data_IF_895916869049
#
_entry.id   IF_895916869049
#
_cell.length_a   1.000
_cell.length_b   1.000
_cell.length_c   1.000
_cell.angle_alpha   90.00
_cell.angle_beta   90.00
_cell.angle_gamma   90.00
#
_symmetry.space_group_name_H-M   'P 1'
#
loop_
_entity.id
_entity.type
_entity.pdbx_description
1 polymer ?
#
# COMPACT_ATOMS: atom_id res chain seq x y z
N UNK A 1 4.05 7.64 -29.30
CA UNK A 1 3.73 7.26 -27.92
C UNK A 1 3.53 8.14 -26.91
N UNK A 2 4.46 8.30 -26.25
CA UNK A 2 5.43 8.67 -25.29
C UNK A 2 4.51 10.68 -25.30
N UNK A 3 4.96 11.34 -26.26
CA UNK A 3 4.36 12.54 -26.36
C UNK A 3 2.83 12.54 -26.59
N UNK A 4 1.84 11.73 -27.22
CA UNK A 4 0.77 11.83 -26.85
C UNK A 4 0.13 11.47 -25.36
N UNK A 5 0.70 10.81 -24.75
CA UNK A 5 0.69 10.44 -23.36
C UNK A 5 0.69 11.74 -22.40
N UNK A 6 1.98 12.58 -22.06
CA UNK A 6 2.27 13.45 -21.77
C UNK A 6 1.65 14.88 -22.12
N UNK A 7 0.99 15.09 -23.40
CA UNK A 7 0.42 15.94 -23.90
C UNK A 7 -1.70 15.27 -23.06
N UNK A 8 -1.77 14.50 -22.66
CA UNK A 8 -3.22 13.60 -22.44
C UNK A 8 -3.10 13.76 -20.81
N UNK A 9 -1.55 13.67 -19.97
CA UNK A 9 -1.85 13.93 -18.67
C UNK A 9 -1.73 15.81 -18.40
N UNK A 10 -0.91 16.22 -19.41
CA UNK A 10 -0.69 17.93 -19.27
C UNK A 10 -2.29 18.53 -19.29
N UNK A 11 -2.90 17.89 -20.57
CA UNK A 11 -4.43 18.09 -20.46
C UNK A 11 -4.99 18.21 -19.32
N UNK A 12 -5.39 16.60 -18.74
CA UNK A 12 -6.37 16.22 -17.59
C UNK A 12 -5.87 17.41 -16.38
N UNK A 13 -4.36 16.96 -16.28
CA UNK A 13 -3.93 17.73 -14.78
C UNK A 13 -4.45 19.54 -15.12
N UNK A 14 -4.43 19.80 -16.12
CA UNK A 14 -4.90 21.16 -16.26
C UNK A 14 -6.49 21.78 -16.09
N UNK A 15 -7.29 20.61 -16.52
CA UNK A 15 -8.31 20.80 -16.88
C UNK A 15 -9.66 20.05 -15.93
N UNK A 16 -8.75 19.13 -15.30
CA UNK A 16 -9.25 18.47 -14.38
C UNK A 16 -10.60 19.09 -13.37
N UNK A 17 -10.44 20.21 -12.95
CA UNK A 17 -11.67 20.86 -11.91
C UNK A 17 -12.78 21.45 -12.86
N UNK A 18 -12.52 21.74 -14.12
CA UNK A 18 -13.79 22.10 -14.56
C UNK A 18 -14.33 21.24 -15.39
N UNK A 19 -14.34 19.91 -15.33
CA UNK A 19 -14.91 19.12 -16.65
C UNK A 19 -16.18 18.39 -16.04
N UNK A 20 -16.88 18.16 -16.52
CA UNK A 20 -17.82 17.34 -16.14
C UNK A 20 -18.01 15.75 -16.25
N UNK A 21 -18.66 15.00 -15.35
CA UNK A 21 -18.83 13.79 -14.75
C UNK A 21 -18.80 12.39 -16.14
N UNK A 22 -19.73 13.45 -16.94
CA UNK A 22 -19.84 12.63 -18.62
C UNK A 22 -18.46 12.39 -19.31
N UNK A 23 -17.94 14.10 -19.29
CA UNK A 23 -16.91 14.11 -19.94
C UNK A 23 -15.52 13.53 -19.47
N UNK A 24 -15.87 13.28 -17.76
CA UNK A 24 -14.76 12.45 -17.29
C UNK A 24 -14.80 11.34 -17.91
N UNK A 25 -15.86 10.50 -17.75
CA UNK A 25 -16.66 9.09 -17.76
C UNK A 25 -15.89 9.10 -19.34
N UNK A 26 -15.66 9.62 -20.13
CA UNK A 26 -15.26 9.71 -21.70
C UNK A 26 -13.74 9.55 -21.63
N UNK A 27 -13.19 10.81 -20.82
CA UNK A 27 -12.04 10.75 -20.79
C UNK A 27 -11.33 9.49 -20.18
N UNK A 28 -11.93 8.82 -19.24
CA UNK A 28 -11.56 7.56 -18.47
C UNK A 28 -11.70 6.20 -19.64
N UNK A 29 -12.47 6.14 -20.25
CA UNK A 29 -12.68 5.38 -21.73
C UNK A 29 -11.24 5.26 -22.06
N UNK A 30 -11.32 7.01 -22.69
CA UNK A 30 -10.34 7.02 -23.88
C UNK A 30 -8.41 6.10 -23.37
N UNK A 31 -8.64 7.11 -21.90
CA UNK A 31 -7.26 5.94 -20.98
C UNK A 31 -7.23 4.79 -21.10
N UNK A 32 -8.64 4.39 -21.08
CA UNK A 32 -8.52 3.01 -21.15
C UNK A 32 -8.17 2.38 -22.28
N UNK A 33 -8.48 2.73 -23.13
CA UNK A 33 -8.52 2.20 -24.70
C UNK A 33 -6.70 3.07 -25.29
N UNK A 34 -5.91 3.59 -24.83
CA UNK A 34 -4.66 3.93 -24.34
C UNK A 34 -3.96 2.77 -23.51
N UNK A 35 -4.55 2.94 -22.49
CA UNK A 35 -3.94 1.46 -21.85
C UNK A 35 -3.65 -0.08 -22.52
N UNK A 36 -4.99 -0.24 -23.00
CA UNK A 36 -5.29 -1.76 -23.98
C UNK A 36 -4.21 -1.94 -25.17
N UNK A 37 -4.01 -0.41 -26.02
CA UNK A 37 -3.28 -0.06 -27.01
C UNK A 37 -1.83 -0.13 -26.64
N UNK A 38 -1.16 0.06 -25.49
CA UNK A 38 -0.09 -0.10 -25.20
C UNK A 38 0.06 -1.50 -24.54
N UNK A 39 -0.63 -2.14 -23.97
CA UNK A 39 -0.57 -3.31 -23.32
C UNK A 39 -0.68 -3.92 -24.73
N UNK A 40 -1.33 -4.09 -25.96
CA UNK A 40 -1.39 -4.77 -26.98
C UNK A 40 0.03 -4.64 -27.91
N UNK A 41 0.94 -3.28 -27.52
CA UNK A 41 1.79 -3.37 -28.39
C UNK A 41 3.09 -3.84 -28.03
N UNK A 42 2.97 -3.26 -26.68
CA UNK A 42 4.63 -3.72 -25.74
C UNK A 42 4.68 -5.01 -24.99
N UNK A 43 5.64 -6.07 -25.68
CA UNK A 43 5.90 -7.37 -25.14
C UNK A 43 5.99 -7.37 -23.53
N UNK A 44 6.07 -8.14 -22.84
CA UNK A 44 6.07 -8.50 -21.76
C UNK A 44 7.35 -8.68 -21.95
N UNK A 45 8.77 -7.83 -20.69
CA UNK A 45 9.87 -8.15 -20.95
C UNK A 45 10.61 -8.99 -20.94
N UNK A 46 11.69 -9.32 -22.09
CA UNK A 46 11.99 -10.52 -22.76
C UNK A 46 13.10 -10.46 -21.72
N UNK A 47 13.98 -11.65 -21.57
CA UNK A 47 15.39 -12.64 -20.39
C UNK A 47 16.15 -12.13 -20.72
N UNK A 48 16.67 -11.49 -21.83
CA UNK A 48 18.22 -11.71 -22.60
C UNK A 48 18.63 -10.43 -22.64
N UNK A 49 20.21 -10.60 -22.09
CA UNK A 49 21.09 -8.53 -21.66
C UNK A 49 21.62 -8.08 -22.78
N UNK A 50 21.09 -7.82 -23.48
CA UNK A 50 21.80 -6.77 -24.50
C UNK A 50 21.76 -5.19 -24.39
N UNK A 51 22.85 -4.59 -24.97
CA UNK A 51 23.28 -3.33 -24.67
C UNK A 51 22.31 -2.20 -25.41
N UNK A 52 20.98 -2.89 -26.41
CA UNK A 52 20.34 -2.00 -27.09
C UNK A 52 19.28 -1.88 -25.87
N UNK A 53 19.18 -2.52 -25.09
CA UNK A 53 18.06 -2.67 -24.07
C UNK A 53 17.85 -1.26 -23.34
N UNK A 54 19.17 -0.59 -22.71
CA UNK A 54 18.98 0.65 -22.03
C UNK A 54 18.40 1.75 -22.76
N UNK A 55 18.05 1.90 -23.78
CA UNK A 55 17.20 3.09 -24.09
C UNK A 55 16.07 2.50 -24.44
N UNK A 56 16.21 1.22 -24.70
CA UNK A 56 14.16 0.65 -24.79
C UNK A 56 13.46 0.77 -23.14
N UNK A 57 14.25 0.44 -22.04
CA UNK A 57 13.90 0.44 -20.97
C UNK A 57 13.60 2.00 -20.30
N UNK A 58 14.59 2.94 -20.82
CA UNK A 58 14.60 4.16 -20.41
C UNK A 58 13.20 4.67 -20.91
N UNK A 59 12.64 4.43 -22.53
CA UNK A 59 11.70 4.88 -23.33
C UNK A 59 10.57 4.00 -22.29
N UNK A 60 10.60 2.45 -22.09
CA UNK A 60 9.54 1.97 -21.38
C UNK A 60 9.00 2.75 -19.75
N UNK A 61 10.31 2.94 -18.80
CA UNK A 61 10.11 3.55 -17.54
C UNK A 61 9.68 4.85 -17.67
N UNK A 62 10.02 5.79 -18.70
CA UNK A 62 9.10 6.99 -19.27
C UNK A 62 7.52 6.79 -19.71
N UNK A 63 7.58 6.38 -20.32
CA UNK A 63 5.99 5.79 -21.18
C UNK A 63 4.89 5.08 -19.78
N UNK A 64 5.94 4.25 -18.76
CA UNK A 64 4.74 3.61 -17.54
C UNK A 64 4.93 4.54 -16.34
N UNK A 65 5.90 5.50 -16.28
CA UNK A 65 5.57 6.85 -15.25
C UNK A 65 4.65 7.79 -15.77
N UNK A 66 4.77 8.00 -17.23
CA UNK A 66 3.59 9.16 -17.76
C UNK A 66 2.10 8.33 -17.47
N UNK A 67 1.89 6.98 -17.50
CA UNK A 67 1.25 6.02 -17.34
C UNK A 67 0.34 6.15 -15.61
N UNK A 68 1.40 6.25 -15.06
CA UNK A 68 1.11 6.24 -13.37
C UNK A 68 0.59 7.68 -13.19
N UNK A 69 1.08 8.32 -13.79
CA UNK A 69 0.82 10.06 -13.60
C UNK A 69 -0.44 10.25 -13.50
N UNK A 70 -1.07 9.82 -14.96
CA UNK A 70 -2.26 10.35 -15.83
C UNK A 70 -3.22 9.15 -14.42
N UNK A 71 -3.10 7.83 -14.09
CA UNK A 71 -3.59 7.26 -13.28
C UNK A 71 -4.10 8.15 -12.17
N UNK A 72 -3.07 8.48 -11.65
CA UNK A 72 -2.90 9.33 -10.23
C UNK A 72 -3.60 10.37 -10.69
N UNK A 73 -3.80 11.30 -11.31
CA UNK A 73 -4.52 12.35 -11.42
C UNK A 73 -5.97 11.81 -11.86
N UNK A 74 -6.59 11.00 -12.55
CA UNK A 74 -7.85 9.93 -12.15
C UNK A 74 -8.22 9.52 -11.03
N UNK A 75 -7.19 8.70 -10.57
CA UNK A 75 -7.77 8.88 -8.62
C UNK A 75 -8.02 10.05 -8.06
N UNK A 76 -7.50 11.13 -8.68
CA UNK A 76 -7.78 12.13 -7.55
C UNK A 76 -8.96 12.84 -7.34
N UNK A 77 -9.93 12.27 -8.15
CA UNK A 77 -11.51 12.76 -8.50
C UNK A 77 -12.14 12.03 -7.39
N UNK A 78 -12.27 12.92 -6.07
CA UNK A 78 -12.99 12.37 -5.08
C UNK A 78 -14.67 12.97 -4.99
N UNK A 79 -15.04 12.64 -6.24
CA UNK A 79 -16.56 12.50 -6.67
C UNK A 79 -17.26 10.99 -5.75
N UNK A 80 -17.67 11.37 -4.78
CA UNK A 80 -18.10 10.12 -4.27
C UNK A 80 -19.58 9.55 -5.26
N UNK A 81 -19.64 8.55 -5.75
CA UNK A 81 -19.94 7.58 -6.60
C UNK A 81 -20.61 7.25 -6.65
N UNK A 82 -22.05 7.67 -6.22
CA UNK A 82 -23.49 7.27 -5.80
C UNK A 82 -24.42 7.08 -7.10
N UNK A 83 -24.10 7.30 -8.61
CA UNK A 83 -24.32 7.39 -9.54
C UNK A 83 -23.84 6.16 -10.37
N UNK A 84 -24.85 5.44 -11.12
CA UNK A 84 -24.23 4.58 -12.31
C UNK A 84 -22.57 4.78 -13.27
N UNK A 85 -22.77 6.25 -13.51
CA UNK A 85 -21.72 6.59 -14.36
C UNK A 85 -20.41 6.83 -13.66
N UNK A 86 -20.92 6.98 -12.42
CA UNK A 86 -19.60 6.82 -11.19
C UNK A 86 -18.76 5.36 -11.02
N UNK A 87 -19.79 4.05 -11.09
CA UNK A 87 -19.32 3.43 -11.24
C UNK A 87 -18.71 2.82 -12.24
N UNK A 88 -19.07 3.21 -13.71
CA UNK A 88 -18.21 3.25 -14.97
C UNK A 88 -16.99 3.91 -14.73
N UNK A 89 -16.77 4.98 -14.17
CA UNK A 89 -15.43 5.55 -13.63
C UNK A 89 -14.58 4.69 -13.35
N UNK A 90 -14.75 4.61 -12.16
CA UNK A 90 -13.91 3.29 -11.00
C UNK A 90 -13.78 2.19 -11.96
N UNK A 91 -14.56 1.83 -12.51
CA UNK A 91 -14.21 0.14 -13.41
C UNK A 91 -13.10 0.65 -14.20
N UNK A 92 -13.08 1.21 -15.12
CA UNK A 92 -12.14 1.88 -15.97
C UNK A 92 -11.01 1.92 -15.14
N UNK A 93 -10.90 3.49 -14.51
CA UNK A 93 -9.73 3.16 -13.40
C UNK A 93 -9.24 1.89 -12.61
N UNK A 94 -9.95 1.28 -12.42
CA UNK A 94 -9.53 -0.02 -11.64
C UNK A 94 -8.89 -1.00 -12.82
N UNK A 95 -9.79 -0.97 -13.74
CA UNK A 95 -9.02 -2.31 -15.54
C UNK A 95 -7.70 -1.73 -15.77
N UNK A 96 -7.62 -0.01 -15.96
CA UNK A 96 -6.18 0.59 -16.63
C UNK A 96 -5.20 0.91 -15.74
N UNK A 97 -5.46 0.53 -14.30
CA UNK A 97 -4.36 -0.14 -12.98
C UNK A 97 -3.79 -1.39 -13.05
N UNK A 98 -5.08 -2.50 -13.20
CA UNK A 98 -4.50 -3.58 -13.73
C UNK A 98 -3.98 -3.77 -14.58
N UNK A 99 -4.08 -3.31 -16.07
CA UNK A 99 -3.73 -3.61 -17.03
C UNK A 99 -1.81 -2.93 -17.31
N UNK A 100 -1.88 -1.70 -16.15
CA UNK A 100 -0.38 -1.36 -16.26
C UNK A 100 0.56 -1.72 -14.87
N UNK A 101 -0.62 -2.61 -14.27
CA UNK A 101 0.55 -3.83 -12.93
C UNK A 101 1.04 -5.06 -13.31
N UNK A 102 0.00 -5.30 -14.52
CA UNK A 102 0.58 -6.64 -15.69
C UNK A 102 1.99 -6.23 -16.07
N UNK A 103 1.96 -4.81 -16.07
CA UNK A 103 3.62 -4.62 -17.20
C UNK A 103 4.34 -4.31 -16.07
N UNK A 104 4.21 -3.62 -14.84
CA UNK A 104 5.17 -3.70 -13.90
C UNK A 104 6.15 -5.20 -13.53
N UNK A 105 7.17 -5.18 -14.11
CA UNK A 105 8.04 -5.92 -13.31
C UNK A 105 8.90 -5.86 -12.07
N UNK A 106 9.40 -6.65 -11.47
CA UNK A 106 10.50 -6.47 -10.52
C UNK A 106 11.73 -5.22 -10.68
N UNK A 107 12.46 -5.58 -12.02
CA UNK A 107 13.21 -4.84 -12.76
C UNK A 107 12.99 -3.06 -12.82
N UNK A 108 11.32 -3.01 -13.60
CA UNK A 108 10.88 -1.41 -13.90
C UNK A 108 10.92 -0.74 -12.10
N UNK A 109 10.65 -1.37 -11.03
CA UNK A 109 10.30 -1.24 -9.65
C UNK A 109 11.75 -0.78 -9.02
N UNK A 110 12.91 -1.12 -9.75
CA UNK A 110 14.37 -0.69 -9.26
C UNK A 110 14.24 0.99 -9.62
N UNK A 111 13.40 1.07 -10.49
CA UNK A 111 13.69 3.11 -10.77
C UNK A 111 12.63 3.61 -10.02
N UNK A 112 14.03 4.49 -8.98
CA UNK A 112 12.85 5.09 -7.55
C UNK A 112 11.63 5.81 -8.23
N UNK A 113 11.96 6.42 -9.76
CA UNK A 113 10.38 7.50 -9.73
C UNK A 113 9.37 6.96 -10.25
N UNK A 114 9.43 5.36 -10.77
CA UNK A 114 8.45 4.72 -11.47
C UNK A 114 7.77 3.70 -10.37
N UNK A 115 8.92 3.15 -9.08
CA UNK A 115 8.02 2.53 -7.83
C UNK A 115 7.37 4.18 -7.25
N UNK A 116 8.17 5.13 -6.77
CA UNK A 116 7.55 6.06 -6.34
C UNK A 116 6.03 6.58 -6.86
N UNK A 117 5.86 6.45 -8.18
CA UNK A 117 4.63 6.88 -8.67
C UNK A 117 3.02 5.84 -8.57
N UNK A 118 4.13 4.48 -8.52
CA UNK A 118 2.92 3.55 -8.48
C UNK A 118 2.58 3.18 -7.07
N UNK A 119 3.42 3.35 -5.63
CA UNK A 119 2.76 3.51 -4.55
C UNK A 119 1.98 4.28 -4.04
N UNK A 120 2.25 5.69 -4.98
CA UNK A 120 1.73 6.53 -4.85
C UNK A 120 0.36 6.89 -5.40
N UNK A 121 0.35 6.35 -6.77
CA UNK A 121 -1.14 6.07 -7.38
C UNK A 121 -1.91 5.04 -6.70
N UNK A 122 -1.61 3.39 -5.85
CA UNK A 122 -2.03 2.71 -5.20
C UNK A 122 -3.00 3.28 -4.11
N UNK A 123 -2.04 4.20 -2.83
CA UNK A 123 -2.71 4.56 -2.16
C UNK A 123 -3.52 5.52 -2.64
N UNK A 124 -3.85 6.31 -3.10
CA UNK A 124 -4.23 7.40 -3.59
C UNK A 124 -5.76 6.80 -4.61
N UNK A 125 -5.69 5.79 -4.92
CA UNK A 125 -6.49 4.84 -5.35
C UNK A 125 -7.42 3.97 -4.18
N UNK A 126 -7.25 3.80 -2.99
CA UNK A 126 -7.05 3.04 -2.06
C UNK A 126 -8.37 3.93 -1.33
N UNK A 127 -7.74 5.29 -0.85
CA UNK A 127 -7.72 6.70 -0.70
C UNK A 127 -9.35 6.73 -0.87
N UNK A 128 -9.52 6.52 -2.19
CA UNK A 128 -10.72 7.84 -3.20
C UNK A 128 -11.47 6.46 -3.17
N UNK A 129 -11.23 5.68 -3.39
CA UNK A 129 -12.35 4.18 -4.11
C UNK A 129 -12.48 3.15 -2.59
N UNK A 130 -13.09 3.30 -1.63
CA UNK A 130 -13.14 2.64 -0.84
C UNK A 130 -13.40 1.39 -0.97
N UNK A 131 -14.96 1.22 -1.91
CA UNK A 131 -15.59 -0.07 -2.75
C UNK A 131 -14.50 -0.60 -3.12
N UNK A 132 -12.96 -0.37 -4.04
CA UNK A 132 -12.19 -1.06 -4.17
C UNK A 132 -11.22 -1.74 -3.10
N UNK A 133 -10.85 -0.91 -2.27
CA UNK A 133 -10.07 -0.99 -1.64
C UNK A 133 -10.60 -2.38 -0.25
N UNK A 134 -11.88 -1.96 -0.23
CA UNK A 134 -11.91 -3.29 0.61
C UNK A 134 -12.83 -4.48 -0.40
N UNK A 135 -12.86 -4.42 -1.17
CA UNK A 135 -13.34 -5.62 -2.83
C UNK A 135 -12.28 -5.49 -3.57
N UNK A 136 -11.11 -5.91 -3.65
CA UNK A 136 -9.70 -6.21 -4.74
C UNK A 136 -10.08 -7.32 -5.97
N UNK A 137 -10.10 -7.09 -6.79
CA UNK A 137 -10.44 -7.83 -8.12
C UNK A 137 -9.28 -9.06 -7.37
N UNK A 138 -9.38 -10.58 -7.95
CA UNK A 138 -8.27 -11.85 -7.30
C UNK A 138 -7.16 -11.50 -8.12
N UNK A 139 -6.84 -10.68 -9.30
CA UNK A 139 -5.56 -10.74 -9.90
C UNK A 139 -4.96 -9.38 -8.90
N UNK A 140 -5.36 -8.58 -8.38
CA UNK A 140 -4.95 -7.41 -7.57
C UNK A 140 -4.61 -7.44 -6.33
N UNK A 141 -5.76 -8.06 -5.64
CA UNK A 141 -5.41 -8.68 -4.40
C UNK A 141 -4.22 -9.46 -4.33
N UNK A 142 -2.95 -10.21 -4.98
CA UNK A 142 -1.66 -11.08 -4.85
C UNK A 142 -0.97 -10.07 -5.46
N UNK A 143 -1.02 -9.41 -6.16
CA UNK A 143 -0.20 -7.93 -6.62
C UNK A 143 -0.44 -6.75 -5.82
N UNK A 144 -0.63 -6.54 -5.32
CA UNK A 144 -1.21 -5.65 -4.04
C UNK A 144 -0.17 -5.92 -2.93
N UNK A 145 -0.57 -7.44 -2.75
CA UNK A 145 0.38 -7.75 -1.55
C UNK A 145 1.88 -8.04 -1.75
N UNK A 146 1.90 -8.67 -3.02
CA UNK A 146 3.41 -8.72 -3.72
C UNK A 146 4.16 -7.22 -3.52
N UNK A 147 3.46 -6.25 -4.09
CA UNK A 147 3.95 -5.36 -3.88
C UNK A 147 4.47 -4.38 -2.65
N UNK A 148 3.55 -4.43 -2.00
CA UNK A 148 3.69 -4.34 -0.16
C UNK A 148 5.14 -4.68 0.01
N UNK A 149 4.88 -5.70 0.25
CA UNK A 149 6.04 -7.21 0.54
C UNK A 149 7.32 -6.43 -0.21
N UNK A 150 7.33 -6.42 -1.54
CA UNK A 150 8.33 -5.99 -2.20
C UNK A 150 8.54 -4.67 -1.57
N UNK A 151 7.97 -3.18 -1.43
CA UNK A 151 8.21 -2.53 -1.00
C UNK A 151 9.10 -2.29 0.56
N UNK A 152 8.19 -3.27 1.34
CA UNK A 152 8.51 -3.27 2.59
C UNK A 152 10.61 -3.81 2.59
N UNK A 153 10.88 -4.98 2.04
CA UNK A 153 11.98 -5.17 1.95
C UNK A 153 13.05 -4.27 1.07
N UNK A 154 12.34 -3.38 0.49
CA UNK A 154 13.42 -2.68 -0.29
C UNK A 154 14.38 -1.59 0.67
N UNK A 155 15.64 -1.87 -0.02
CA UNK A 155 16.38 -1.08 0.56
C UNK A 155 16.77 0.52 0.86
N UNK A 156 16.05 1.37 -0.47
CA UNK A 156 15.58 2.74 -0.19
C UNK A 156 14.55 3.41 1.08
N UNK A 157 14.79 3.67 1.52
CA UNK A 157 13.66 4.29 2.45
C UNK A 157 12.25 4.99 2.21
N UNK A 158 12.61 5.68 0.89
CA UNK A 158 11.17 6.09 0.59
C UNK A 158 10.17 5.29 0.08
N UNK A 159 10.76 4.42 -1.03
CA UNK A 159 9.86 2.88 -1.10
C UNK A 159 9.38 2.56 0.13
N UNK A 160 9.99 2.09 1.31
CA UNK A 160 9.48 1.52 2.07
C UNK A 160 8.12 2.10 2.68
N UNK A 161 8.79 3.67 2.95
CA UNK A 161 8.09 4.60 3.50
C UNK A 161 6.41 4.34 2.66
N UNK A 162 6.13 4.37 1.10
CA UNK A 162 5.06 4.71 0.59
C UNK A 162 4.22 2.89 0.91
N UNK A 163 4.92 2.30 0.92
CA UNK A 163 4.24 0.65 1.24
C UNK A 163 4.15 0.94 2.92
N UNK A 164 4.28 1.46 3.95
CA UNK A 164 3.82 1.76 4.79
C UNK A 164 2.83 2.61 4.81
N UNK A 165 2.65 3.49 3.73
CA UNK A 165 1.32 4.59 3.49
C UNK A 165 0.44 3.72 3.02
N UNK A 166 0.75 2.69 2.25
CA UNK A 166 0.04 1.97 1.70
C UNK A 166 -0.90 0.94 2.94
N UNK A 167 -0.06 0.41 3.50
CA UNK A 167 -0.71 -0.81 4.53
C UNK A 167 -1.90 0.23 5.29
N UNK A 168 -1.58 2.10 6.19
CA UNK A 168 -2.04 2.47 6.43
C UNK A 168 -3.45 2.74 5.77
N UNK A 169 -3.67 3.08 4.94
CA UNK A 169 -4.71 3.37 4.53
C UNK A 169 -5.67 1.97 3.56
N UNK A 170 -4.97 1.06 3.72
CA UNK A 170 -5.75 -0.43 3.41
C UNK A 170 -6.41 -0.49 4.65
N UNK A 171 -5.69 -0.49 5.80
CA UNK A 171 -6.10 -0.41 7.22
C UNK A 171 -6.99 0.20 7.73
N UNK A 172 -6.96 1.55 7.48
CA UNK A 172 -7.66 2.50 8.12
C UNK A 172 -9.54 2.29 6.99
N UNK A 173 -9.27 1.83 5.84
CA UNK A 173 -10.73 2.00 5.02
C UNK A 173 -11.51 0.67 5.93
N UNK A 174 -10.60 -0.10 5.99
CA UNK A 174 -10.81 -2.15 6.70
C UNK A 174 -11.62 -1.88 8.04
N UNK A 175 -10.53 -0.24 9.03
CA UNK A 175 -11.60 -0.19 10.32
C UNK A 175 -12.94 0.37 10.21
N UNK A 176 -13.67 1.20 8.96
CA UNK A 176 -14.31 1.78 8.89
C UNK A 176 -15.45 1.06 8.37
N UNK A 177 -15.32 0.12 7.88
CA UNK A 177 -16.28 -1.00 6.66
C UNK A 177 -15.67 -2.42 6.78
N UNK A 178 -16.66 -3.43 6.61
CA UNK A 178 -16.12 -4.40 6.52
C UNK A 178 -15.65 -4.68 5.15
N UNK A 179 -14.38 -5.31 5.34
CA UNK A 179 -13.41 -5.66 4.05
C UNK A 179 -13.88 -7.31 3.45
N UNK A 180 -13.51 -7.42 2.32
CA UNK A 180 -13.81 -8.70 1.85
C UNK A 180 -12.56 -9.66 2.57
N UNK A 181 -13.08 -11.22 2.29
CA UNK A 181 -11.87 -11.76 3.20
C UNK A 181 -10.45 -12.04 2.49
N UNK A 182 -10.27 -12.12 1.06
CA UNK A 182 -9.07 -11.59 0.57
C UNK A 182 -8.44 -10.03 1.54
N UNK A 183 -9.07 -9.54 1.16
CA UNK A 183 -8.52 -8.10 2.21
C UNK A 183 -8.32 -8.52 3.35
N UNK A 184 -9.02 -8.82 3.98
CA UNK A 184 -8.92 -9.14 5.61
C UNK A 184 -7.46 -10.04 5.75
N UNK A 185 -7.59 -11.13 5.18
CA UNK A 185 -5.86 -12.03 4.86
C UNK A 185 -4.68 -11.52 4.15
N UNK A 186 -4.93 -10.09 3.69
CA UNK A 186 -3.90 -9.23 3.14
C UNK A 186 -3.73 -8.46 4.39
N UNK A 187 -4.56 -8.10 5.21
CA UNK A 187 -4.29 -6.98 6.51
C UNK A 187 -3.85 -7.81 7.55
N UNK A 188 -4.19 -9.24 7.94
CA UNK A 188 -3.63 -10.36 8.22
C UNK A 188 -2.02 -10.44 8.30
N UNK A 189 -1.68 -10.72 6.89
CA UNK A 189 -0.54 -11.17 6.77
C UNK A 189 0.93 -9.80 6.90
N UNK A 190 -0.12 -8.60 7.05
CA UNK A 190 0.60 -7.87 7.17
C UNK A 190 1.24 -7.30 8.66
N UNK A 191 -0.35 -7.37 9.04
CA UNK A 191 -0.04 -7.44 10.44
C UNK A 191 0.86 -8.24 11.14
N UNK A 192 0.87 -9.55 11.04
CA UNK A 192 1.85 -10.51 11.33
C UNK A 192 3.64 -9.92 11.06
N UNK A 193 3.73 -9.59 9.58
CA UNK A 193 4.97 -9.23 9.48
C UNK A 193 5.82 -7.97 9.67
N UNK A 194 4.83 -6.55 9.70
CA UNK A 194 5.00 -5.71 10.04
C UNK A 194 5.58 -5.80 11.73
N UNK A 195 4.87 -6.77 12.90
CA UNK A 195 5.03 -7.11 13.32
C UNK A 195 6.32 -7.61 13.99
N UNK A 196 6.62 -8.62 13.19
CA UNK A 196 7.93 -9.39 13.11
C UNK A 196 9.30 -8.31 12.73
N UNK A 197 8.76 -7.19 11.64
CA UNK A 197 9.83 -6.78 10.88
C UNK A 197 10.16 -5.53 12.33
N UNK A 198 9.13 -5.02 12.93
CA UNK A 198 9.46 -4.11 13.92
C UNK A 198 9.92 -4.82 14.96
N UNK A 199 10.30 -5.75 15.34
CA UNK A 199 10.87 -7.10 16.72
C UNK A 199 12.07 -6.91 16.53
N UNK A 200 12.29 -7.19 15.22
CA UNK A 200 13.75 -7.86 14.53
C UNK A 200 14.55 -6.11 14.48
N UNK A 201 13.63 -5.24 14.18
CA UNK A 201 14.61 -4.16 13.96
C UNK A 201 15.47 -4.23 12.60
N UNK A 202 14.40 -4.93 11.36
CA UNK A 202 14.06 -4.93 10.16
C UNK A 202 14.27 -3.35 9.60
N UNK A 203 13.16 -2.86 10.31
CA UNK A 203 13.40 -1.53 9.93
C UNK A 203 13.80 -0.49 9.91
N UNK A 204 14.02 0.93 8.78
CA UNK A 204 15.39 1.52 8.80
C UNK A 204 14.26 2.67 10.62
N UNK A 205 15.21 3.04 11.53
CA UNK A 205 14.65 3.87 12.24
C UNK A 205 13.98 4.91 12.39
N UNK A 206 14.25 5.75 11.46
CA UNK A 206 13.64 6.82 10.46
C UNK A 206 11.87 6.30 9.89
N UNK A 207 12.04 4.90 10.04
CA UNK A 207 10.45 4.50 9.45
C UNK A 207 9.64 4.14 10.58
N UNK A 208 10.19 3.75 11.78
CA UNK A 208 9.60 3.27 12.50
C UNK A 208 8.49 4.43 13.61
N UNK A 209 8.68 5.55 13.24
CA UNK A 209 8.32 6.93 14.08
C UNK A 209 7.78 7.69 12.50
N UNK A 210 7.18 8.04 11.85
CA UNK A 210 5.74 8.03 12.27
C UNK A 210 4.99 6.50 11.69
N UNK A 211 5.71 6.49 10.19
CA UNK A 211 5.07 5.25 9.44
C UNK A 211 4.45 4.22 9.82
N UNK A 212 5.34 3.45 10.19
CA UNK A 212 5.21 1.83 10.71
C UNK A 212 4.41 2.19 12.02
N UNK A 213 4.22 2.54 12.82
CA UNK A 213 3.86 3.19 13.89
C UNK A 213 2.53 3.34 13.72
N UNK A 214 2.09 4.35 12.62
CA UNK A 214 0.59 4.26 12.41
C UNK A 214 0.26 3.18 11.61
N UNK A 215 0.61 2.84 10.34
CA UNK A 215 0.32 1.47 10.15
C UNK A 215 -0.13 0.29 10.66
N UNK A 216 0.92 0.17 11.89
CA UNK A 216 0.61 -0.88 12.83
C UNK A 216 -0.80 -0.54 13.77
N UNK A 217 -0.81 0.45 13.91
CA UNK A 217 -1.95 0.78 14.84
C UNK A 217 -3.36 0.82 14.32
N UNK A 218 -3.34 0.84 12.46
CA UNK A 218 -4.20 0.81 12.04
C UNK A 218 -4.95 -1.00 11.36
N UNK A 219 -3.87 -1.40 11.53
CA UNK A 219 -4.00 -2.50 11.12
C UNK A 219 -4.32 -3.60 12.61
N UNK A 220 -3.86 -3.36 13.86
CA UNK A 220 -4.76 -3.39 15.15
C UNK A 220 -6.40 -3.35 15.24
N UNK A 221 -6.55 -1.78 15.24
CA UNK A 221 -7.63 -1.55 14.83
C UNK A 221 -8.67 -2.65 14.02
N UNK A 222 -7.87 -2.54 12.51
CA UNK A 222 -9.18 -3.24 12.09
C UNK A 222 -8.81 -5.15 11.71
N UNK A 223 -8.44 -5.52 12.68
CA UNK A 223 -7.85 -6.93 12.94
C UNK A 223 -7.51 -7.03 14.27
N UNK A 224 -8.53 -6.89 15.49
CA UNK A 224 -8.30 -6.82 16.40
C UNK A 224 -8.14 -8.18 16.90
N UNK A 225 -8.92 -9.41 16.69
CA UNK A 225 -8.92 -10.12 17.38
C UNK A 225 -7.52 -11.23 16.46
N UNK A 226 -7.18 -10.96 15.51
CA UNK A 226 -6.03 -11.56 15.02
C UNK A 226 -4.70 -10.86 15.18
N UNK A 227 -4.72 -9.86 15.81
CA UNK A 227 -3.60 -8.66 17.08
C UNK A 227 -3.15 -10.06 18.07
N UNK A 228 -4.68 -10.45 18.90
CA UNK A 228 -4.35 -10.96 20.23
C UNK A 228 -4.08 -12.56 19.74
N UNK A 229 -4.18 -13.33 18.43
CA UNK A 229 -3.81 -14.41 18.09
C UNK A 229 -1.80 -14.19 17.72
N UNK A 230 -1.56 -13.54 17.06
CA UNK A 230 -0.04 -13.07 17.22
C UNK A 230 0.56 -12.93 18.33
N UNK A 231 -0.21 -12.48 19.24
CA UNK A 231 0.47 -12.11 20.84
C UNK A 231 0.66 -13.47 21.14
N UNK A 232 -0.67 -14.18 21.24
CA UNK A 232 -0.45 -15.38 22.04
C UNK A 232 0.38 -16.69 21.68
N UNK A 233 0.41 -16.58 20.25
CA UNK A 233 1.43 -17.22 19.75
C UNK A 233 2.97 -17.03 19.86
N UNK A 234 2.75 -15.57 20.06
CA UNK A 234 4.52 -15.26 20.39
C UNK A 234 4.81 -15.35 22.02
N UNK A 235 3.63 -15.43 22.92
CA UNK A 235 3.81 -16.11 24.35
C UNK A 235 4.03 -17.36 24.68
N UNK A 236 3.49 -18.07 23.68
CA UNK A 236 3.56 -19.54 23.49
C UNK A 236 5.30 -20.40 23.49
N UNK A 237 5.31 -19.45 22.16
CA UNK A 237 6.68 -19.83 22.24
C UNK A 237 8.03 -19.28 23.01
N UNK A 238 7.24 -18.25 23.86
CA UNK A 238 8.80 -18.09 25.51
C UNK A 238 9.03 -19.93 25.99
N UNK A 239 10.28 -19.79 26.46
CA UNK A 239 10.40 -21.13 27.39
C UNK A 239 10.51 -20.35 28.69
N UNK A 240 10.72 -19.77 28.67
CA UNK A 240 10.61 -18.95 30.55
C UNK A 240 9.81 -18.46 30.55
N UNK A 241 9.07 -18.92 31.72
CA UNK A 241 7.86 -17.59 32.89
C UNK A 241 7.84 -16.89 32.58
N UNK A 242 9.02 -16.03 32.95
CA UNK A 242 9.13 -14.77 33.53
C UNK A 242 9.46 -13.67 32.59
N UNK A 243 9.91 -14.37 30.95
CA UNK A 243 9.66 -13.55 29.84
C UNK A 243 8.15 -13.67 29.25
N UNK A 244 8.13 -14.70 29.67
CA UNK A 244 6.13 -14.69 28.57
C UNK A 244 5.67 -13.83 29.77
N UNK A 245 6.14 -13.51 31.03
CA UNK A 245 4.69 -12.25 32.08
C UNK A 245 5.44 -10.80 31.03
N UNK A 246 6.98 -11.03 31.33
CA UNK A 246 7.56 -9.51 30.35
C UNK A 246 6.46 -9.42 28.82
N UNK A 247 6.94 -10.01 28.37
CA UNK A 247 6.33 -9.95 27.13
C UNK A 247 4.54 -9.35 27.21
N UNK A 248 3.91 -10.72 27.92
CA UNK A 248 2.34 -10.56 27.56
C UNK A 248 2.33 -8.29 28.50
N UNK A 249 3.07 -8.20 29.50
CA UNK A 249 2.54 -7.00 30.21
C UNK A 249 3.18 -5.58 28.79
N UNK A 250 4.07 -6.37 28.62
CA UNK A 250 4.82 -4.75 27.04
C UNK A 250 3.90 -4.50 26.48
N UNK A 251 3.53 -5.94 25.80
CA UNK A 251 2.05 -6.12 24.42
C UNK A 251 1.02 -5.59 24.85
N UNK A 252 0.27 -5.83 26.52
CA UNK A 252 -0.57 -5.57 26.70
C UNK A 252 -0.93 -3.64 27.22
N UNK A 253 0.44 -3.29 27.29
CA UNK A 253 0.68 -1.82 27.80
C UNK A 253 0.72 -0.95 26.28
N UNK A 254 1.35 -1.51 25.32
CA UNK A 254 0.78 -1.08 24.32
C UNK A 254 -0.65 -0.22 23.54
N UNK A 255 -1.72 -1.01 23.98
CA UNK A 255 -2.91 -1.00 23.88
C UNK A 255 -3.66 0.25 25.33
N UNK A 256 -2.88 -0.34 26.13
CA UNK A 256 -3.96 0.34 27.62
C UNK A 256 -3.06 1.16 27.87
N UNK A 257 -1.88 1.86 28.05
CA UNK A 257 -1.85 2.55 28.60
C UNK A 257 -1.52 3.89 27.70
N UNK A 258 -1.29 5.18 28.33
CA UNK A 258 -1.10 6.76 28.14
C UNK A 258 -2.68 6.71 27.30
N UNK A 259 -3.87 6.71 27.88
CA UNK A 259 -5.51 6.61 27.13
C UNK A 259 -5.57 6.15 25.62
N UNK A 260 -4.03 5.15 25.18
CA UNK A 260 -4.62 4.84 23.62
C UNK A 260 -6.05 4.02 23.47
N UNK A 261 -6.62 4.24 22.49
CA UNK A 261 -7.97 3.31 22.13
C UNK A 261 -7.91 3.03 20.53
N UNK A 262 -8.79 2.48 19.97
CA UNK A 262 -9.26 1.43 18.89
C UNK A 262 -9.65 3.31 17.87
N UNK A 263 -9.32 3.63 18.21
CA UNK A 263 -9.55 5.13 17.02
C UNK A 263 -8.15 5.17 16.42
N UNK A 264 -8.73 6.17 15.30
CA UNK A 264 -7.45 6.50 14.05
C UNK A 264 -7.26 7.81 14.13
N UNK A 265 -7.56 8.77 15.40
CA UNK A 265 -6.97 9.80 15.47
C UNK A 265 -5.80 10.03 15.93
N UNK A 266 -5.20 11.30 15.21
CA UNK A 266 -3.82 12.49 15.29
C UNK A 266 -3.49 12.20 16.77
N UNK A 267 -4.33 12.34 17.47
CA UNK A 267 -3.74 12.16 18.76
C UNK A 267 -3.40 11.01 19.35
N UNK A 268 -4.41 9.74 19.00
CA UNK A 268 -4.12 8.78 19.44
C UNK A 268 -2.88 8.02 19.12
N UNK A 269 -2.84 8.09 17.61
CA UNK A 269 -1.83 7.94 16.90
C UNK A 269 -0.09 8.02 17.63
N UNK A 270 0.06 9.49 18.19
CA UNK A 270 1.26 9.67 18.15
C UNK A 270 1.30 9.15 19.91
N UNK A 271 0.18 9.21 20.86
CA UNK A 271 0.07 8.52 22.10
C UNK A 271 0.59 7.10 21.56
N UNK A 272 0.20 6.36 20.99
CA UNK A 272 0.22 4.60 20.16
C UNK A 272 1.79 4.90 20.23
N UNK A 273 2.75 6.03 19.39
CA UNK A 273 4.07 5.65 18.80
C UNK A 273 4.61 5.54 19.80
N UNK A 274 4.47 6.10 21.04
CA UNK A 274 5.28 6.87 22.80
C UNK A 274 5.76 5.03 23.09
N UNK A 275 4.03 4.76 23.27
CA UNK A 275 3.91 3.41 24.05
C UNK A 275 4.40 2.27 22.93
N UNK A 276 4.63 2.11 21.11
CA UNK A 276 5.66 1.52 20.58
C UNK A 276 6.78 1.53 20.67
N UNK A 277 7.28 2.42 20.86
CA UNK A 277 8.58 2.63 21.10
C UNK A 277 9.50 2.22 22.38
N UNK A 278 8.30 1.98 23.78
CA UNK A 278 8.96 1.95 24.80
C UNK A 278 8.63 -0.07 24.57
N UNK A 279 7.58 -1.02 23.71
CA UNK A 279 7.80 -1.86 23.68
C UNK A 279 8.60 -1.90 22.97
N UNK A 280 9.67 -1.36 21.85
CA UNK A 280 10.81 -1.82 21.11
C UNK A 280 12.37 -1.92 22.28
N UNK A 281 11.97 -1.06 22.57
CA UNK A 281 13.37 -0.62 23.65
C UNK A 281 13.02 -2.49 24.89
N UNK A 282 12.05 -2.41 25.27
CA UNK A 282 12.06 -3.37 25.97
C UNK A 282 12.10 -4.68 25.45
N UNK A 283 11.69 -5.08 24.07
CA UNK A 283 11.91 -6.23 23.32
C UNK A 283 13.35 -6.63 23.10
N UNK A 284 14.17 -5.83 22.94
CA UNK A 284 15.41 -5.70 22.61
C UNK A 284 16.30 -6.03 23.60
N UNK A 285 16.18 -6.19 25.15
CA UNK A 285 16.56 -6.02 25.91
C UNK A 285 16.45 -7.29 26.80
N UNK A 286 15.34 -8.20 25.93
CA UNK A 286 14.71 -9.36 26.41
C UNK A 286 15.07 -10.17 25.09
N UNK A 287 15.63 -11.64 25.21
CA UNK A 287 15.89 -12.31 24.19
C UNK A 287 14.61 -13.34 23.72
N UNK A 288 13.81 -12.75 23.32
CA UNK A 288 12.41 -13.29 22.93
C UNK A 288 12.49 -14.19 21.75
N UNK A 289 12.00 -15.09 21.34
CA UNK A 289 11.70 -16.06 20.02
C UNK A 289 10.75 -15.54 20.10
N UNK A 290 10.66 -15.71 18.07
CA UNK A 290 10.01 -15.16 17.62
C UNK A 290 9.55 -16.18 16.38
N UNK A 291 7.99 -16.12 16.54
CA UNK A 291 7.22 -17.18 14.90
C UNK A 291 8.33 -17.06 13.57
N UNK A 292 8.70 -18.00 12.88
CA UNK A 292 9.60 -18.02 11.94
C UNK A 292 8.08 -18.37 10.53
#
# INVERSE_FOLDING_TARGET
>A
MLHLLKVYRDFWASLFMYVSLADATSFAQQTRQMCCSYVAHVPPEPTDGSRDRSMELTDRCDQILVLLQLLQHMASRDEVLGDENATAYSMALLSCFGDVTARLTANLLQYPAVCEAYFSLLSALLESQPSIALALPAPLDAATLASIEFGLAHHQQSICRYALETIYELARQASLRTPTESVAHILRALLARLTKDLLTSRLHPDLVDPPAGNALLALIVSQPGHWQAVVDAMLDLQPDQLVRETVATAFQALLTTNNVNASLTKPNRVRFRVNLQRLLEQMQSVSIRLPV
#
